data_IF_886428094203
#
_entry.id   IF_886428094203
#
_cell.length_a   1.000
_cell.length_b   1.000
_cell.length_c   1.000
_cell.angle_alpha   90.00
_cell.angle_beta   90.00
_cell.angle_gamma   90.00
#
_symmetry.space_group_name_H-M   'P 1'
#
loop_
_entity.id
_entity.type
_entity.pdbx_description
1 polymer ?
#
# COMPACT_ATOMS: atom_id res chain seq x y z
N UNK A 1 7.52 -32.56 26.14
CA UNK A 1 7.83 -31.10 26.61
C UNK A 1 6.72 -30.42 25.27
N UNK A 2 6.56 -30.89 24.34
CA UNK A 2 5.72 -29.14 22.97
C UNK A 2 4.57 -29.62 23.55
N UNK A 3 3.73 -30.47 23.62
CA UNK A 3 2.56 -30.69 23.98
C UNK A 3 1.35 -29.90 24.82
N UNK A 4 2.47 -29.61 26.23
CA UNK A 4 2.37 -28.39 27.56
C UNK A 4 2.73 -27.68 27.03
N UNK A 5 3.42 -26.95 25.96
CA UNK A 5 3.71 -25.68 25.02
C UNK A 5 2.62 -24.98 24.17
N UNK A 6 2.04 -26.21 23.61
CA UNK A 6 0.79 -25.95 22.72
C UNK A 6 -0.58 -25.69 23.53
N UNK A 7 -0.69 -26.61 24.34
CA UNK A 7 -1.90 -26.63 25.37
C UNK A 7 -1.75 -25.16 25.85
N UNK A 8 -0.45 -24.88 26.71
CA UNK A 8 -0.29 -23.29 27.14
C UNK A 8 -0.45 -22.21 26.04
N UNK A 9 -0.03 -22.25 24.64
CA UNK A 9 -0.20 -21.31 23.86
C UNK A 9 -1.71 -21.26 23.47
N UNK A 10 -2.62 -22.30 23.28
CA UNK A 10 -4.01 -22.25 23.01
C UNK A 10 -4.75 -21.95 24.00
N UNK A 11 -4.45 -22.25 25.20
CA UNK A 11 -5.45 -21.82 26.75
C UNK A 11 -4.89 -19.86 27.38
N UNK A 12 -3.78 -19.70 26.93
CA UNK A 12 -3.26 -17.99 27.00
C UNK A 12 -3.29 -17.47 26.26
N UNK A 13 -3.51 -17.85 24.94
CA UNK A 13 -3.73 -16.47 23.54
C UNK A 13 -4.69 -15.44 23.87
N UNK A 14 -5.96 -16.24 24.44
CA UNK A 14 -7.30 -14.98 24.75
C UNK A 14 -7.00 -14.30 25.62
N UNK A 15 -5.70 -14.54 26.77
CA UNK A 15 -5.34 -14.11 27.90
C UNK A 15 -4.22 -13.29 26.96
N UNK A 16 -3.48 -13.38 26.85
CA UNK A 16 -2.36 -12.24 25.96
C UNK A 16 -2.92 -11.20 25.22
N UNK A 17 -4.23 -11.71 24.41
CA UNK A 17 -5.11 -10.25 24.04
C UNK A 17 -5.88 -9.59 25.06
N UNK A 18 -6.16 -10.18 25.70
CA UNK A 18 -7.04 -9.67 27.08
C UNK A 18 -5.80 -8.48 27.82
N UNK A 19 -4.87 -9.05 28.45
CA UNK A 19 -3.71 -8.32 28.83
C UNK A 19 -3.41 -7.32 27.62
N UNK A 20 -2.96 -7.38 26.80
CA UNK A 20 -2.87 -6.30 26.00
C UNK A 20 -3.62 -5.14 26.08
N UNK A 21 -5.22 -5.59 25.58
CA UNK A 21 -6.20 -5.29 25.92
C UNK A 21 -6.35 -4.26 27.67
N UNK A 22 -5.80 -4.76 28.62
CA UNK A 22 -5.84 -4.00 29.73
C UNK A 22 -4.83 -2.94 30.16
N UNK A 23 -3.94 -3.79 29.41
CA UNK A 23 -2.57 -2.66 29.48
C UNK A 23 -2.54 -1.41 28.56
N UNK A 24 -3.52 -1.34 27.67
CA UNK A 24 -4.20 -0.40 26.67
C UNK A 24 -4.60 0.62 27.43
N UNK A 25 -5.98 -0.09 27.97
CA UNK A 25 -6.98 0.69 28.67
C UNK A 25 -6.21 1.47 29.47
N UNK A 26 -5.19 0.83 30.61
CA UNK A 26 -4.38 1.24 31.76
C UNK A 26 -3.50 2.40 31.40
N UNK A 27 -3.24 2.47 29.94
CA UNK A 27 -2.22 3.55 29.61
C UNK A 27 -2.95 4.45 29.15
N UNK A 28 -4.36 3.87 28.84
CA UNK A 28 -5.20 5.35 28.42
C UNK A 28 -5.33 6.23 29.40
N UNK A 29 -6.26 5.22 31.01
CA UNK A 29 -6.71 5.78 31.89
C UNK A 29 -5.35 6.79 32.52
N UNK A 30 -4.34 6.33 32.84
CA UNK A 30 -2.94 7.13 33.26
C UNK A 30 -2.57 8.09 32.38
N UNK A 31 -3.51 9.01 30.84
CA UNK A 31 -3.29 10.05 30.14
C UNK A 31 -1.76 9.61 29.66
N UNK A 32 -1.54 8.34 29.54
CA UNK A 32 -0.20 8.48 28.35
C UNK A 32 -0.10 8.24 26.77
N UNK A 33 0.17 8.63 26.16
CA UNK A 33 -0.12 8.53 24.79
C UNK A 33 0.25 6.87 24.26
N UNK A 34 -0.90 6.33 23.96
CA UNK A 34 -0.18 4.95 23.30
C UNK A 34 0.47 5.18 22.24
N UNK A 35 1.42 4.97 21.97
CA UNK A 35 2.28 4.68 20.89
C UNK A 35 1.39 3.05 19.90
N UNK A 36 2.02 2.85 19.08
CA UNK A 36 1.94 1.65 18.48
C UNK A 36 2.92 0.79 19.03
N UNK A 37 2.55 -0.76 19.15
CA UNK A 37 4.60 -1.08 19.69
C UNK A 37 5.29 -1.15 18.24
N UNK A 38 6.48 -1.63 18.31
CA UNK A 38 7.38 -1.62 16.93
C UNK A 38 7.37 -3.26 17.14
N UNK A 39 6.53 -3.28 16.59
CA UNK A 39 6.56 -5.36 15.58
C UNK A 39 5.56 -5.56 14.67
N UNK A 40 5.17 -6.39 13.83
CA UNK A 40 4.66 -6.89 12.79
C UNK A 40 2.94 -6.45 12.78
N UNK A 41 2.52 -7.24 14.37
CA UNK A 41 1.23 -7.60 14.62
C UNK A 41 0.69 -6.46 14.92
N UNK A 42 1.05 -5.37 15.59
CA UNK A 42 0.57 -3.86 16.11
C UNK A 42 0.37 -3.53 14.54
N UNK A 43 1.66 -3.86 13.77
CA UNK A 43 1.55 -3.09 12.36
C UNK A 43 0.04 -3.43 11.41
N UNK A 44 -0.34 -4.77 11.41
CA UNK A 44 -1.38 -5.39 11.01
C UNK A 44 -2.16 -4.80 11.80
N UNK A 45 -2.93 -4.66 12.88
CA UNK A 45 -4.21 -5.02 13.92
C UNK A 45 -4.47 -3.76 13.85
N UNK A 46 -3.65 -2.43 14.62
CA UNK A 46 -3.52 -1.48 14.53
C UNK A 46 -3.28 0.18 14.08
N UNK A 47 -2.43 -0.70 12.52
CA UNK A 47 -2.51 0.45 11.52
C UNK A 47 -3.27 -0.36 10.30
N UNK A 48 -3.26 -1.42 9.71
CA UNK A 48 -3.52 -1.48 8.49
C UNK A 48 -5.42 -2.10 8.97
N UNK A 49 -5.71 -2.77 9.52
CA UNK A 49 -6.65 -3.53 10.31
C UNK A 49 -7.92 -2.17 11.12
N UNK A 50 -6.78 -1.36 11.95
CA UNK A 50 -7.52 -0.74 12.72
C UNK A 50 -7.45 1.39 12.37
N UNK A 51 -6.86 1.40 11.29
CA UNK A 51 -6.87 2.57 10.35
C UNK A 51 -7.12 2.71 8.81
N UNK A 52 -8.85 3.23 9.13
CA UNK A 52 -9.17 3.93 8.02
C UNK A 52 -8.00 4.70 6.83
N UNK A 53 -7.74 5.04 7.15
CA UNK A 53 -6.80 5.85 6.35
C UNK A 53 -5.51 4.90 5.89
N UNK A 54 -4.65 3.85 6.45
CA UNK A 54 -4.05 3.37 5.82
C UNK A 54 -4.32 2.06 5.38
N UNK A 55 -5.66 1.59 5.42
CA UNK A 55 -6.68 0.78 4.18
C UNK A 55 -7.28 1.39 3.60
N UNK A 56 -7.34 2.51 3.25
CA UNK A 56 -7.60 3.02 2.01
C UNK A 56 -6.55 3.37 1.43
N UNK A 57 -5.41 3.59 1.74
CA UNK A 57 -4.48 3.82 1.23
C UNK A 57 -4.30 2.62 0.18
N UNK A 58 -3.55 1.73 1.22
CA UNK A 58 -3.59 0.17 0.52
C UNK A 58 -4.16 -0.39 -0.22
N UNK A 59 -5.10 -0.06 -0.22
CA UNK A 59 -7.03 -0.80 -0.76
C UNK A 59 -6.73 0.00 -2.11
N UNK A 60 -6.19 1.44 -2.27
CA UNK A 60 -6.05 1.99 -3.57
C UNK A 60 -5.05 1.23 -4.04
N UNK A 61 -3.63 1.29 -4.03
CA UNK A 61 -2.78 0.77 -4.75
C UNK A 61 -2.86 -0.18 -5.12
N UNK A 62 -3.65 -1.53 -4.49
CA UNK A 62 -3.50 -2.96 -4.81
C UNK A 62 -5.15 -2.94 -6.42
N UNK A 63 -5.86 -2.32 -5.93
CA UNK A 63 -6.90 -1.87 -7.12
C UNK A 63 -6.41 -1.01 -8.09
N UNK A 64 -5.52 -0.44 -8.23
CA UNK A 64 -4.93 0.41 -9.20
C UNK A 64 -3.56 -0.59 -9.98
N UNK A 65 -2.98 -0.84 -9.11
CA UNK A 65 -2.13 -2.37 -9.42
C UNK A 65 -2.84 -3.23 -10.62
N UNK A 66 -4.14 -3.69 -10.73
CA UNK A 66 -4.42 -4.60 -11.15
C UNK A 66 -4.60 -4.33 -13.03
N UNK A 67 -4.58 -2.97 -13.49
CA UNK A 67 -4.78 -2.74 -14.59
C UNK A 67 -3.49 -3.20 -15.39
N UNK A 68 -2.21 -3.25 -14.63
CA UNK A 68 -1.07 -3.59 -14.90
C UNK A 68 -1.05 -5.20 -15.40
N UNK A 69 -1.16 -5.87 -16.63
CA UNK A 69 -1.05 -7.42 -16.38
C UNK A 69 0.59 -7.85 -16.27
N UNK A 70 0.73 -8.86 -15.60
CA UNK A 70 1.94 -9.72 -15.41
C UNK A 70 2.32 -10.49 -16.95
N UNK A 71 3.34 -10.64 -18.12
CA UNK A 71 3.22 -11.18 -18.66
C UNK A 71 4.47 -11.79 -18.87
N UNK A 72 4.59 -12.72 -19.65
CA UNK A 72 6.21 -13.69 -20.15
C UNK A 72 6.41 -13.32 -21.37
N UNK A 73 7.77 -12.91 -21.33
CA UNK A 73 8.58 -12.22 -22.43
C UNK A 73 10.18 -13.08 -22.94
N UNK A 74 10.46 -13.08 -23.77
CA UNK A 74 11.73 -13.81 -24.53
C UNK A 74 12.61 -12.88 -24.95
N UNK A 75 13.64 -12.51 -24.39
CA UNK A 75 15.23 -11.84 -24.54
C UNK A 75 15.26 -12.26 -25.99
N UNK A 76 14.85 -11.26 -26.85
CA UNK A 76 15.79 -11.48 -28.39
C UNK A 76 17.36 -11.01 -28.58
N UNK A 77 17.93 -11.43 -29.59
CA UNK A 77 19.43 -10.48 -29.77
C UNK A 77 18.77 -9.54 -30.57
N UNK A 78 18.99 -8.47 -30.49
CA UNK A 78 18.94 -6.94 -31.03
C UNK A 78 17.56 -5.89 -30.24
N UNK A 79 17.77 -6.47 -28.81
CA UNK A 79 16.37 -5.51 -28.20
C UNK A 79 15.23 -6.02 -28.07
N UNK A 80 14.93 -6.23 -29.35
CA UNK A 80 13.28 -6.90 -28.94
C UNK A 80 12.94 -8.20 -28.21
N UNK A 81 11.85 -7.89 -27.71
CA UNK A 81 11.10 -8.44 -27.04
C UNK A 81 9.52 -8.83 -27.11
N UNK A 82 9.91 -10.24 -27.32
CA UNK A 82 8.71 -11.15 -27.40
C UNK A 82 7.82 -11.76 -26.69
N UNK A 83 6.50 -11.60 -26.99
CA UNK A 83 5.58 -12.08 -25.48
C UNK A 83 5.12 -13.55 -26.10
N UNK A 84 5.77 -14.41 -25.31
CA UNK A 84 5.30 -15.77 -25.04
C UNK A 84 4.32 -16.17 -24.55
N UNK A 85 3.35 -16.41 -25.39
CA UNK A 85 1.86 -17.23 -25.64
C UNK A 85 1.39 -18.78 -25.40
N UNK A 86 2.74 -19.42 -25.35
CA UNK A 86 2.29 -20.78 -25.05
C UNK A 86 4.10 -21.08 -24.64
N UNK A 87 3.46 -21.20 -22.91
CA UNK A 87 4.87 -21.87 -22.02
C UNK A 87 4.05 -22.69 -20.95
N UNK A 88 4.88 -23.67 -20.44
CA UNK A 88 4.60 -24.26 -19.01
C UNK A 88 4.28 -23.10 -17.60
N UNK A 89 5.33 -21.80 -18.35
CA UNK A 89 5.57 -20.54 -17.22
C UNK A 89 4.02 -19.69 -17.03
N UNK A 90 3.27 -20.05 -18.10
CA UNK A 90 2.11 -19.55 -18.24
C UNK A 90 1.06 -19.88 -16.87
N UNK A 91 1.10 -20.84 -16.47
CA UNK A 91 0.34 -21.38 -15.34
C UNK A 91 0.42 -20.40 -14.10
N UNK A 92 1.93 -19.85 -14.06
CA UNK A 92 2.07 -19.39 -12.95
C UNK A 92 1.18 -17.28 -12.48
N UNK A 93 0.90 -17.38 -14.34
CA UNK A 93 0.29 -16.36 -14.08
C UNK A 93 -1.53 -16.17 -13.56
N UNK A 94 -1.77 -17.78 -13.44
CA UNK A 94 -3.05 -17.70 -13.62
C UNK A 94 -3.09 -18.04 -11.56
N UNK A 95 -2.48 -19.05 -11.41
CA UNK A 95 -2.31 -19.65 -10.01
C UNK A 95 -1.18 -19.99 -9.60
N UNK A 96 -0.81 -19.15 -8.26
CA UNK A 96 0.32 -19.88 -7.70
C UNK A 96 0.87 -21.38 -6.57
N UNK A 97 -0.51 -21.83 -6.51
CA UNK A 97 -1.07 -23.16 -5.73
C UNK A 97 -2.37 -23.48 -5.95
N UNK A 98 -2.77 -24.93 -5.32
CA UNK A 98 -4.31 -25.16 -5.52
C UNK A 98 -5.12 -24.18 -4.93
N UNK A 99 -4.73 -23.46 -3.80
CA UNK A 99 -5.32 -22.82 -3.53
C UNK A 99 -6.01 -21.14 -3.36
N UNK A 100 -4.98 -20.52 -4.37
CA UNK A 100 -4.71 -19.11 -4.36
C UNK A 100 -4.47 -18.94 -5.59
N UNK A 101 -5.14 -18.11 -6.74
CA UNK A 101 -4.55 -17.78 -7.69
C UNK A 101 -3.59 -16.02 -7.67
N UNK A 102 -3.23 -16.09 -8.31
CA UNK A 102 -1.90 -15.35 -8.81
C UNK A 102 -2.09 -13.99 -8.66
N UNK A 103 -2.94 -13.20 -8.62
CA UNK A 103 -3.74 -11.80 -8.08
C UNK A 103 -3.96 -11.48 -6.74
N UNK A 104 -4.45 -12.94 -6.20
CA UNK A 104 -4.75 -13.07 -4.67
C UNK A 104 -3.36 -12.70 -4.24
N UNK A 105 -2.14 -13.53 -4.46
CA UNK A 105 -0.81 -13.49 -3.95
C UNK A 105 -0.29 -12.50 -4.45
N UNK A 106 -0.13 -11.98 -5.14
CA UNK A 106 1.06 -10.55 -5.46
C UNK A 106 -0.27 -9.25 -4.56
N UNK A 107 -1.59 -9.11 -4.36
CA UNK A 107 -2.30 -9.05 -3.26
C UNK A 107 -1.69 -8.52 -1.80
N UNK A 108 -1.40 -10.24 -1.57
CA UNK A 108 -0.59 -10.55 -0.31
C UNK A 108 0.38 -9.98 -0.11
N UNK A 109 1.19 -9.91 -1.32
CA UNK A 109 2.81 -9.97 -1.11
C UNK A 109 2.98 -8.19 -1.18
N UNK A 110 2.02 -7.02 -1.79
CA UNK A 110 1.94 -6.06 -1.43
C UNK A 110 1.73 -5.52 -0.46
N UNK A 111 0.60 -5.95 0.52
CA UNK A 111 0.02 -5.83 1.53
C UNK A 111 1.10 -5.70 2.61
N UNK A 112 1.71 -6.99 2.90
CA UNK A 112 2.95 -7.31 3.68
C UNK A 112 3.96 -6.41 3.38
N UNK A 113 4.25 -6.62 2.42
CA UNK A 113 5.55 -5.19 2.16
C UNK A 113 5.08 -3.99 2.55
N UNK A 114 3.71 -3.44 2.39
CA UNK A 114 3.20 -1.85 2.33
C UNK A 114 3.14 -1.84 4.18
N UNK A 115 3.06 -2.99 4.87
CA UNK A 115 2.26 -3.07 6.45
C UNK A 115 3.49 -3.32 7.03
N UNK A 116 4.18 -4.08 6.77
CA UNK A 116 5.23 -4.49 7.63
C UNK A 116 6.85 -4.43 7.16
N UNK A 117 6.89 -4.09 5.82
CA UNK A 117 8.71 -3.87 5.37
C UNK A 117 8.62 -5.17 4.50
N UNK A 118 8.09 -6.44 4.96
CA UNK A 118 8.59 -7.73 4.58
C UNK A 118 7.25 -8.77 4.02
N UNK A 119 7.86 -9.46 3.05
CA UNK A 119 6.96 -10.48 2.58
C UNK A 119 7.68 -12.04 2.25
N UNK A 120 7.19 -13.02 2.42
CA UNK A 120 7.57 -14.20 2.69
C UNK A 120 7.27 -15.15 1.82
N UNK A 121 7.63 -15.97 0.62
CA UNK A 121 6.95 -16.96 0.41
C UNK A 121 7.67 -18.21 0.15
N UNK A 122 6.81 -19.11 0.28
CA UNK A 122 7.34 -20.54 0.12
C UNK A 122 7.49 -21.02 -0.88
N UNK A 123 8.84 -21.67 -1.47
CA UNK A 123 8.77 -21.96 -2.77
C UNK A 123 9.42 -23.57 -3.09
N UNK A 124 8.88 -24.39 -2.76
CA UNK A 124 9.04 -25.62 -2.26
C UNK A 124 9.73 -26.57 -3.61
N UNK A 125 10.71 -26.65 -4.27
CA UNK A 125 10.80 -27.95 -5.40
C UNK A 125 11.04 -28.78 -5.16
N UNK A 126 10.48 -29.77 -6.72
CA UNK A 126 10.54 -31.13 -6.80
C UNK A 126 11.60 -31.82 -6.86
N UNK A 127 11.42 -32.44 -5.95
CA UNK A 127 12.49 -33.27 -6.04
C UNK A 127 12.87 -34.91 -6.47
N UNK A 128 12.10 -35.17 -7.43
CA UNK A 128 12.17 -36.19 -7.95
C UNK A 128 10.95 -36.20 -9.45
N UNK A 129 11.39 -36.87 -10.59
CA UNK A 129 11.22 -36.93 -11.65
C UNK A 129 11.28 -35.87 -12.83
N UNK A 130 10.93 -35.62 -14.05
CA UNK A 130 11.24 -35.46 -15.32
C UNK A 130 11.46 -33.53 -15.33
N UNK A 131 10.62 -32.76 -13.69
CA UNK A 131 10.74 -31.66 -13.58
C UNK A 131 11.49 -31.29 -12.38
N UNK A 132 12.25 -31.81 -11.70
CA UNK A 132 13.35 -32.01 -10.67
C UNK A 132 13.91 -31.02 -10.56
N UNK A 133 13.75 -29.97 -9.42
CA UNK A 133 14.25 -28.82 -9.20
C UNK A 133 13.77 -27.55 -10.13
N UNK A 134 12.48 -27.92 -10.49
CA UNK A 134 11.70 -26.47 -10.61
C UNK A 134 10.44 -26.60 -9.31
N UNK A 135 10.34 -25.61 -9.34
CA UNK A 135 9.12 -25.34 -8.54
C UNK A 135 7.80 -25.93 -8.75
N UNK A 136 7.22 -26.43 -7.31
CA UNK A 136 6.06 -27.20 -7.72
C UNK A 136 4.62 -25.83 -7.45
N UNK A 137 5.12 -25.28 -6.21
CA UNK A 137 3.90 -24.25 -6.01
C UNK A 137 4.60 -22.91 -5.25
N UNK A 138 3.54 -22.23 -5.09
CA UNK A 138 4.27 -21.27 -4.18
C UNK A 138 3.20 -20.41 -3.28
N UNK A 139 3.83 -20.48 -2.03
CA UNK A 139 2.85 -20.18 -0.65
C UNK A 139 2.82 -18.81 -0.23
N UNK A 140 2.20 -18.21 -0.19
CA UNK A 140 2.26 -16.69 0.78
C UNK A 140 2.02 -17.34 2.17
N UNK A 141 4.18 -16.87 2.71
CA UNK A 141 3.95 -17.17 4.13
C UNK A 141 2.92 -16.09 5.19
N UNK A 142 2.35 -16.31 6.53
CA UNK A 142 2.10 -15.32 7.36
C UNK A 142 3.42 -14.55 7.75
N UNK A 143 3.77 -13.95 6.67
CA UNK A 143 4.72 -12.71 6.96
C UNK A 143 5.38 -12.25 8.68
N UNK A 144 3.91 -11.76 9.07
CA UNK A 144 4.22 -11.47 10.88
C UNK A 144 4.42 -12.19 11.67
N UNK A 145 4.56 -13.82 11.42
CA UNK A 145 4.75 -15.29 12.19
C UNK A 145 6.51 -15.38 11.78
N UNK A 146 7.11 -15.07 11.10
CA UNK A 146 7.99 -15.84 10.13
C UNK A 146 9.31 -15.26 11.09
N UNK A 147 10.05 -15.78 11.55
CA UNK A 147 11.58 -15.73 12.21
C UNK A 147 12.91 -15.77 10.79
N UNK A 148 13.54 -14.78 11.12
CA UNK A 148 14.92 -15.09 10.48
C UNK A 148 15.72 -15.40 11.02
N UNK A 149 16.54 -17.51 10.51
CA UNK A 149 17.46 -17.32 11.16
C UNK A 149 18.93 -17.12 10.61
N UNK A 150 19.37 -16.29 12.05
CA UNK A 150 20.89 -15.64 11.97
C UNK A 150 21.60 -16.70 11.54
N UNK A 151 23.11 -16.30 10.62
CA UNK A 151 24.04 -16.70 10.04
C UNK A 151 25.22 -15.97 10.54
N UNK A 152 26.42 -16.09 9.80
CA UNK A 152 27.44 -15.56 9.67
C UNK A 152 27.39 -14.12 8.81
N UNK A 153 28.61 -13.23 9.30
CA UNK A 153 27.88 -12.17 8.20
C UNK A 153 28.26 -12.63 6.51
N UNK A 154 28.98 -13.38 5.93
CA UNK A 154 29.49 -14.32 4.98
C UNK A 154 27.98 -15.16 4.23
N UNK A 155 27.18 -15.74 5.44
CA UNK A 155 26.12 -16.36 5.25
C UNK A 155 24.93 -15.52 6.28
N UNK A 156 24.70 -14.49 6.21
CA UNK A 156 23.36 -13.64 7.20
C UNK A 156 22.46 -14.56 7.05
N UNK A 157 21.95 -14.90 6.55
CA UNK A 157 20.47 -15.76 6.76
C UNK A 157 20.40 -17.58 6.56
N UNK A 158 20.90 -18.36 7.49
CA UNK A 158 20.82 -19.46 7.74
C UNK A 158 19.42 -19.95 7.43
N UNK A 159 18.33 -19.49 7.59
CA UNK A 159 16.76 -20.23 7.56
C UNK A 159 15.48 -18.95 7.87
N UNK A 160 14.31 -19.93 7.57
CA UNK A 160 13.33 -19.09 8.14
C UNK A 160 13.03 -20.37 9.17
N UNK A 161 11.29 -19.84 9.73
CA UNK A 161 11.03 -20.24 10.76
C UNK A 161 9.84 -19.79 11.14
N UNK A 162 8.43 -20.88 11.15
CA UNK A 162 7.08 -19.85 11.52
C UNK A 162 7.11 -20.17 13.25
N UNK A 163 6.99 -19.13 14.10
CA UNK A 163 6.79 -19.06 15.18
C UNK A 163 5.78 -20.16 15.80
N UNK A 164 4.53 -20.45 14.97
CA UNK A 164 3.52 -21.01 15.71
C UNK A 164 3.79 -22.34 15.06
N UNK A 165 4.18 -22.80 14.42
CA UNK A 165 4.73 -24.63 13.66
C UNK A 165 5.68 -24.97 14.56
N UNK A 166 6.60 -24.27 14.36
CA UNK A 166 7.91 -24.34 14.64
C UNK A 166 8.88 -25.26 13.09
N UNK A 167 8.37 -25.26 12.43
CA UNK A 167 8.54 -25.28 10.71
C UNK A 167 9.93 -24.56 10.96
N UNK A 168 11.38 -25.31 10.43
CA UNK A 168 12.44 -24.59 9.80
C UNK A 168 12.56 -24.74 8.12
N UNK A 169 12.52 -23.88 7.34
CA UNK A 169 12.66 -23.93 5.39
C UNK A 169 14.41 -23.64 5.53
N UNK A 170 14.50 -23.89 4.63
CA UNK A 170 16.30 -23.42 3.93
C UNK A 170 15.96 -22.02 3.41
N UNK A 171 17.07 -21.38 3.10
CA UNK A 171 17.17 -19.86 2.50
C UNK A 171 16.53 -19.75 0.88
N UNK A 172 16.69 -21.47 0.53
CA UNK A 172 16.59 -22.02 -1.07
C UNK A 172 15.33 -21.60 -1.13
N UNK A 173 14.09 -22.35 -0.16
CA UNK A 173 12.97 -22.65 -0.39
C UNK A 173 11.95 -21.52 0.02
N UNK A 174 12.38 -20.37 0.64
CA UNK A 174 11.76 -18.91 0.99
C UNK A 174 12.57 -17.99 0.23
N UNK A 175 11.61 -17.20 -0.66
CA UNK A 175 12.11 -15.94 -1.06
C UNK A 175 11.65 -14.93 -0.42
N UNK A 176 12.42 -13.56 0.17
CA UNK A 176 12.34 -13.19 1.75
C UNK A 176 12.42 -11.53 -0.07
N UNK A 177 10.98 -10.59 0.10
CA UNK A 177 11.29 -9.74 -0.41
C UNK A 177 11.02 -8.67 0.83
N UNK A 178 12.14 -7.71 0.77
CA UNK A 178 11.68 -6.87 1.72
C UNK A 178 12.57 -5.35 1.63
N UNK A 179 11.42 -4.26 2.44
CA UNK A 179 12.15 -2.87 1.86
C UNK A 179 13.75 -2.54 2.87
N UNK A 180 14.67 -1.78 2.25
CA UNK A 180 15.45 -1.43 2.46
C UNK A 180 15.52 -1.40 3.88
N UNK A 181 16.50 -1.89 5.56
CA UNK A 181 16.52 -1.41 6.28
C UNK A 181 17.61 -0.93 6.72
N UNK A 182 18.21 0.37 7.00
CA UNK A 182 19.25 0.88 7.01
C UNK A 182 19.38 0.24 8.56
N UNK A 183 19.54 0.39 9.61
CA UNK A 183 19.39 0.12 11.12
C UNK A 183 20.68 -0.79 10.90
N UNK A 184 21.97 -1.20 11.61
CA UNK A 184 22.74 -2.39 11.60
C UNK A 184 22.79 -2.29 13.15
N UNK A 185 23.01 -3.77 13.70
CA UNK A 185 23.23 -3.90 14.63
C UNK A 185 22.73 -4.64 15.72
N UNK A 186 21.63 -5.09 14.99
CA UNK A 186 20.39 -5.29 15.80
C UNK A 186 19.77 -6.85 15.25
N UNK A 187 19.19 -7.48 15.86
CA UNK A 187 18.55 -8.88 15.32
C UNK A 187 17.60 -8.30 13.93
N UNK A 188 17.29 -7.27 14.23
CA UNK A 188 15.95 -7.28 13.28
C UNK A 188 16.88 -6.35 11.44
N UNK A 189 18.53 -6.39 11.58
CA UNK A 189 18.62 -6.18 10.37
C UNK A 189 18.51 -6.89 9.18
N UNK A 190 17.97 -8.11 9.05
CA UNK A 190 17.89 -8.67 8.24
C UNK A 190 15.96 -8.78 7.61
N UNK A 191 15.60 -7.77 8.60
CA UNK A 191 13.66 -7.91 8.18
C UNK A 191 13.81 -6.21 7.46
N UNK A 192 13.04 -6.03 6.46
CA UNK A 192 12.90 -5.04 6.05
C UNK A 192 11.98 -3.90 6.92
N UNK A 193 12.37 -2.81 7.03
CA UNK A 193 11.63 -1.29 7.77
C UNK A 193 10.17 -1.40 6.84
N UNK A 194 9.11 -1.61 8.42
CA UNK A 194 7.74 -1.15 7.98
C UNK A 194 7.92 0.54 7.02
N UNK A 195 6.97 0.76 6.58
CA UNK A 195 6.81 1.90 6.72
C UNK A 195 5.84 2.94 7.60
N UNK A 196 5.15 1.94 8.59
CA UNK A 196 4.50 2.54 9.72
C UNK A 196 5.72 2.76 10.75
N UNK A 197 6.69 2.16 11.01
CA UNK A 197 7.70 2.43 11.45
C UNK A 197 7.91 3.58 12.41
N UNK A 198 8.07 5.05 10.80
CA UNK A 198 8.03 6.16 10.49
C UNK A 198 6.59 6.60 11.05
N UNK A 199 5.80 6.35 10.74
CA UNK A 199 4.30 6.92 10.98
C UNK A 199 3.63 6.65 12.06
N UNK A 200 4.54 5.93 13.30
CA UNK A 200 4.37 5.41 14.28
C UNK A 200 3.14 6.06 15.18
N UNK A 201 3.88 7.71 15.19
CA UNK A 201 3.41 8.72 16.21
C UNK A 201 1.71 9.61 15.23
N UNK A 202 1.97 9.12 13.96
CA UNK A 202 0.56 9.89 13.22
C UNK A 202 0.01 8.86 13.61
N UNK A 203 0.42 7.94 13.24
CA UNK A 203 -0.93 6.65 13.35
C UNK A 203 -1.57 6.72 15.21
N UNK A 204 -0.77 6.88 16.43
CA UNK A 204 -0.89 6.94 17.52
C UNK A 204 -2.21 7.99 17.59
N UNK A 205 -1.52 9.18 17.14
CA UNK A 205 -2.17 10.76 17.03
C UNK A 205 -4.40 10.22 16.57
N UNK A 206 -4.30 9.65 15.32
CA UNK A 206 -5.41 9.81 15.11
C UNK A 206 -6.00 8.82 15.46
N UNK A 207 -5.79 7.52 15.75
CA UNK A 207 -6.54 6.69 16.40
C UNK A 207 -6.71 7.46 17.63
N UNK A 208 -6.49 7.74 18.36
CA UNK A 208 -6.66 8.64 19.96
C UNK A 208 -7.71 9.84 19.73
N UNK A 209 -7.28 10.61 18.05
CA UNK A 209 -8.22 11.45 18.19
C UNK A 209 -9.99 10.93 17.83
N UNK A 210 -9.70 9.45 16.95
CA UNK A 210 -11.13 8.54 16.30
C UNK A 210 -11.87 8.29 17.72
N UNK A 211 -10.86 7.92 18.91
CA UNK A 211 -11.28 7.66 20.01
C UNK A 211 -12.15 8.82 21.05
N UNK A 212 -11.27 9.92 21.15
CA UNK A 212 -11.83 10.74 21.95
C UNK A 212 -13.23 11.48 21.47
N UNK A 213 -13.19 11.39 20.13
CA UNK A 213 -14.21 11.96 19.28
C UNK A 213 -15.31 10.79 19.47
N UNK A 214 -15.64 9.61 19.20
CA UNK A 214 -16.09 8.40 19.57
C UNK A 214 -16.97 8.92 21.04
N UNK A 215 -15.37 8.83 22.26
CA UNK A 215 -16.32 9.06 23.45
C UNK A 215 -16.74 10.42 24.08
N UNK A 216 -16.99 11.52 23.25
CA UNK A 216 -17.17 12.96 23.37
C UNK A 216 -18.90 12.50 22.56
N UNK A 217 -19.17 11.83 21.74
CA UNK A 217 -20.25 11.37 21.34
C UNK A 217 -21.06 10.52 21.97
N UNK A 218 -20.50 9.40 22.63
CA UNK A 218 -21.41 8.42 23.53
C UNK A 218 -21.51 9.34 24.89
N UNK A 219 -20.63 9.89 25.42
CA UNK A 219 -20.93 10.59 26.69
C UNK A 219 -21.86 12.14 26.14
N UNK A 220 -22.43 12.80 24.91
CA UNK A 220 -23.07 13.83 24.84
C UNK A 220 -22.18 15.05 24.81
N UNK A 221 -20.87 15.31 25.32
CA UNK A 221 -19.86 16.57 24.84
C UNK A 221 -18.67 16.05 26.28
N UNK A 222 -18.12 17.54 26.13
CA UNK A 222 -17.03 16.74 26.84
C UNK A 222 -16.75 16.48 28.42
N UNK A 223 -15.72 16.08 29.12
CA UNK A 223 -15.96 15.41 30.51
C UNK A 223 -16.59 16.80 31.15
N UNK A 224 -17.70 16.91 32.10
CA UNK A 224 -17.99 17.16 33.21
C UNK A 224 -17.64 17.02 34.53
N UNK A 225 -17.72 17.79 35.53
CA UNK A 225 -17.79 17.61 36.87
C UNK A 225 -19.28 18.77 37.28
N UNK A 226 -20.06 18.11 38.13
CA UNK A 226 -21.13 18.58 38.75
C UNK A 226 -21.07 18.81 40.00
N UNK A 227 -20.55 19.78 40.47
CA UNK A 227 -21.06 20.66 42.03
C UNK A 227 -22.86 21.01 42.08
N UNK A 228 -22.79 20.95 43.20
CA UNK A 228 -23.57 21.63 44.39
C UNK A 228 -23.44 22.97 44.35
N UNK A 229 -24.40 23.69 43.56
CA UNK A 229 -24.07 25.39 43.68
C UNK A 229 -25.11 25.90 45.38
N UNK A 230 -24.20 25.84 46.12
CA UNK A 230 -23.87 26.68 47.61
C UNK A 230 -24.01 28.07 47.93
N UNK A 231 -24.52 28.79 46.53
CA UNK A 231 -24.36 29.86 46.80
C UNK A 231 -25.19 31.51 47.51
N UNK A 232 -26.85 29.96 48.20
CA UNK A 232 -27.12 31.12 49.14
C UNK A 232 -27.62 30.69 50.38
N UNK A 233 -27.04 29.47 51.06
CA UNK A 233 -26.85 28.81 52.05
C UNK A 233 -25.90 28.41 52.71
N UNK A 234 -25.43 29.42 53.86
CA UNK A 234 -24.01 28.43 54.73
C UNK A 234 -24.02 27.60 55.48
N UNK A 235 -24.65 26.55 54.61
CA UNK A 235 -23.97 25.08 55.03
C UNK A 235 -23.48 24.42 53.92
N UNK A 236 -22.09 24.18 54.10
CA UNK A 236 -21.21 22.91 53.76
C UNK A 236 -22.09 21.59 53.56
N UNK A 237 -23.10 20.96 52.78
CA UNK A 237 -23.70 19.89 53.09
C UNK A 237 -22.83 19.16 51.55
N UNK A 238 -21.55 18.32 51.64
CA UNK A 238 -20.95 17.89 51.43
C UNK A 238 -22.13 16.76 50.86
N UNK A 239 -22.04 16.32 49.03
CA UNK A 239 -23.02 15.18 49.12
C UNK A 239 -22.15 13.72 49.99
N UNK A 240 -23.63 13.33 50.64
CA UNK A 240 -23.23 11.83 51.06
C UNK A 240 -22.91 10.87 50.06
N UNK A 241 -21.63 9.68 49.88
CA UNK A 241 -21.53 8.86 49.18
C UNK A 241 -22.40 7.89 48.44
N UNK A 242 -23.11 8.05 49.16
CA UNK A 242 -24.66 7.10 48.64
C UNK A 242 -25.46 8.24 47.33
N UNK A 243 -25.26 9.64 48.02
CA UNK A 243 -26.09 10.22 47.02
C UNK A 243 -25.31 10.52 46.18
N UNK A 244 -23.94 10.84 45.57
CA UNK A 244 -23.04 10.77 44.95
C UNK A 244 -23.29 9.53 43.75
N UNK A 245 -23.24 8.23 44.31
CA UNK A 245 -23.23 6.74 43.63
C UNK A 245 -24.75 7.37 42.84
N UNK A 246 -25.89 7.28 43.34
CA UNK A 246 -26.99 7.49 42.34
C UNK A 246 -27.25 8.56 41.58
N UNK A 247 -26.45 9.60 41.97
CA UNK A 247 -26.34 10.43 40.92
C UNK A 247 -25.47 10.17 39.63
N UNK A 248 -24.60 9.61 40.05
CA UNK A 248 -23.70 9.01 38.94
C UNK A 248 -24.84 7.91 38.13
N UNK A 249 -25.25 6.91 39.01
CA UNK A 249 -26.11 6.24 38.57
C UNK A 249 -27.36 6.74 37.37
N UNK A 250 -27.82 8.17 37.80
CA UNK A 250 -28.96 8.67 36.98
C UNK A 250 -28.62 9.01 35.62
N UNK A 251 -27.15 9.83 35.92
CA UNK A 251 -26.54 10.12 34.81
C UNK A 251 -26.50 9.29 33.67
N UNK A 252 -25.66 7.81 34.22
CA UNK A 252 -25.56 6.99 33.48
C UNK A 252 -26.93 6.58 32.77
N UNK A 253 -27.62 6.01 33.18
CA UNK A 253 -29.00 6.03 32.81
C UNK A 253 -29.50 6.97 31.76
N UNK A 254 -29.49 7.92 31.93
CA UNK A 254 -29.47 9.39 31.19
C UNK A 254 -28.86 9.47 30.10
N UNK A 255 -27.85 8.85 29.85
CA UNK A 255 -26.98 9.11 29.24
C UNK A 255 -26.89 7.31 28.10
N UNK A 256 -27.83 6.54 28.25
CA UNK A 256 -28.00 5.43 27.50
C UNK A 256 -29.28 5.78 26.89
N UNK A 257 -28.64 4.94 25.54
CA UNK A 257 -29.14 5.08 23.77
C UNK A 257 -30.88 5.63 24.17
N UNK A 258 -31.22 4.79 24.95
CA UNK A 258 -33.06 4.88 25.00
C UNK A 258 -33.36 6.19 25.88
N UNK A 259 -32.90 6.76 26.43
CA UNK A 259 -33.35 8.22 27.47
C UNK A 259 -32.75 9.14 26.71
N UNK A 260 -31.55 9.37 25.69
CA UNK A 260 -30.20 10.75 25.47
C UNK A 260 -31.33 11.44 24.46
N UNK A 261 -31.04 12.83 24.95
CA UNK A 261 -31.98 13.80 24.43
C UNK A 261 -33.58 14.13 25.30
N UNK A 262 -33.50 13.52 26.71
CA UNK A 262 -34.79 13.78 27.37
C UNK A 262 -34.05 14.73 28.33
N UNK A 263 -35.21 15.76 28.82
CA UNK A 263 -34.30 16.39 30.15
C UNK A 263 -33.89 15.47 31.38
N UNK A 264 -32.86 15.97 31.55
CA UNK A 264 -32.81 15.27 33.20
C UNK A 264 -33.30 16.58 34.72
N UNK A 265 -34.19 16.05 35.26
CA UNK A 265 -35.09 16.75 36.14
C UNK A 265 -34.14 16.56 37.43
N UNK A 266 -33.57 17.54 37.92
CA UNK A 266 -32.75 17.59 39.24
C UNK A 266 -33.51 18.35 40.43
N UNK A 267 -33.64 17.77 41.46
CA UNK A 267 -34.70 18.45 42.84
C UNK A 267 -33.21 19.66 43.71
N UNK A 268 -32.44 19.97 42.93
CA UNK A 268 -31.40 21.05 43.77
C UNK A 268 -30.78 21.68 42.58
N UNK A 269 -30.22 22.82 42.62
CA UNK A 269 -29.15 23.52 41.73
C UNK A 269 -27.78 22.87 41.70
N UNK A 270 -27.44 22.46 40.63
CA UNK A 270 -25.85 22.42 40.45
C UNK A 270 -25.20 23.13 39.31
N UNK A 271 -24.14 23.27 39.59
CA UNK A 271 -22.72 24.09 38.92
C UNK A 271 -22.00 22.81 37.80
N UNK A 272 -22.17 23.12 36.70
CA UNK A 272 -21.08 22.52 36.01
C UNK A 272 -19.80 23.15 35.06
N UNK A 273 -18.91 22.25 35.88
CA UNK A 273 -17.79 22.52 35.41
C UNK A 273 -17.46 21.72 33.84
N UNK A 274 -16.75 22.19 32.64
CA UNK A 274 -16.39 21.31 31.67
C UNK A 274 -14.76 21.34 32.07
N UNK A 275 -14.04 19.57 31.97
CA UNK A 275 -13.30 19.58 32.61
C UNK A 275 -12.72 19.12 30.87
N UNK A 276 -12.93 18.92 30.18
CA UNK A 276 -12.49 18.93 28.88
C UNK A 276 -12.50 20.20 27.85
N UNK A 277 -11.73 20.20 26.84
CA UNK A 277 -11.85 20.85 25.51
C UNK A 277 -13.16 20.33 24.92
N UNK A 278 -13.31 21.52 24.37
CA UNK A 278 -14.62 20.94 23.00
C UNK A 278 -13.92 20.44 21.94
N UNK A 279 -14.61 20.09 21.07
CA UNK A 279 -13.86 19.07 19.76
C UNK A 279 -13.41 20.20 18.83
N UNK A 280 -14.40 21.28 18.82
CA UNK A 280 -13.87 21.87 18.05
C UNK A 280 -12.33 22.94 18.39
N UNK A 281 -12.14 23.07 19.93
CA UNK A 281 -11.19 23.82 20.36
C UNK A 281 -9.84 22.66 20.11
N UNK A 282 -10.00 21.48 20.01
CA UNK A 282 -8.98 20.69 19.78
C UNK A 282 -8.61 20.35 18.26
N UNK A 283 -9.52 20.73 17.19
CA UNK A 283 -9.00 21.38 16.08
C UNK A 283 -9.01 19.48 15.20
N UNK A 284 -9.68 18.44 15.62
CA UNK A 284 -9.35 17.44 15.18
C UNK A 284 -9.65 16.69 14.04
N UNK A 285 -10.39 17.54 13.36
CA UNK A 285 -10.43 17.41 11.88
C UNK A 285 -9.75 17.98 10.98
N UNK A 286 -9.02 18.95 11.18
CA UNK A 286 -7.66 19.52 10.59
C UNK A 286 -6.27 18.65 10.96
N UNK A 287 -6.53 18.22 11.73
CA UNK A 287 -5.66 17.05 12.36
C UNK A 287 -5.65 15.64 11.95
N UNK A 288 -6.54 15.42 11.75
CA UNK A 288 -6.68 14.14 10.90
C UNK A 288 -6.58 14.38 9.60
N UNK A 289 -6.73 15.24 8.77
CA UNK A 289 -6.59 15.80 7.99
C UNK A 289 -4.92 15.67 7.33
N UNK A 290 -3.95 16.44 8.08
CA UNK A 290 -2.65 16.56 7.77
C UNK A 290 -2.30 15.44 8.78
N UNK A 291 -3.07 14.49 9.43
CA UNK A 291 -2.26 12.91 9.39
C UNK A 291 -2.68 12.23 8.31
N UNK A 292 -3.35 12.26 7.42
CA UNK A 292 -3.69 11.64 6.07
C UNK A 292 -2.75 11.88 5.13
N UNK A 293 -2.27 13.34 4.94
CA UNK A 293 -1.78 13.43 4.29
C UNK A 293 0.15 13.49 4.03
N UNK A 294 0.59 13.05 5.45
CA UNK A 294 1.58 12.91 5.73
C UNK A 294 1.99 11.27 5.27
N UNK A 295 0.72 10.62 6.10
CA UNK A 295 0.82 8.84 5.71
C UNK A 295 1.00 8.64 4.07
N UNK A 296 -0.15 9.44 3.23
CA UNK A 296 0.09 9.39 2.35
C UNK A 296 1.20 9.54 1.74
N UNK A 297 1.92 11.02 2.22
CA UNK A 297 3.70 10.79 1.67
C UNK A 297 4.47 9.98 2.08
N UNK A 298 4.23 9.17 3.31
CA UNK A 298 4.99 7.78 3.62
C UNK A 298 5.03 6.58 2.83
N UNK A 299 3.53 6.74 2.19
CA UNK A 299 3.35 5.83 1.29
C UNK A 299 3.78 6.28 -0.70
N UNK A 300 4.13 7.70 -0.57
CA UNK A 300 4.41 8.07 -2.15
C UNK A 300 3.30 7.85 -2.93
N UNK A 301 1.65 7.92 -2.26
CA UNK A 301 0.43 7.94 -2.63
C UNK A 301 0.18 9.82 -2.47
N UNK A 302 -0.54 10.74 -3.49
CA UNK A 302 -1.11 11.52 -3.60
C UNK A 302 -2.11 11.94 -2.82
N UNK A 303 -2.13 12.99 -1.78
CA UNK A 303 -3.43 13.13 -0.95
C UNK A 303 -4.60 13.50 -1.69
N UNK A 304 -4.68 13.64 -2.69
CA UNK A 304 -5.59 14.40 -3.47
C UNK A 304 -6.51 13.41 -4.40
N UNK A 305 -6.02 11.89 -4.07
CA UNK A 305 -6.49 10.61 -4.53
C UNK A 305 -7.68 10.52 -3.03
N UNK A 306 -7.32 11.01 -2.01
CA UNK A 306 -8.22 10.49 -1.03
C UNK A 306 -9.18 11.77 -0.41
N UNK A 307 -9.55 12.71 -1.02
CA UNK A 307 -10.45 13.74 -0.90
C UNK A 307 -9.80 15.01 -0.45
N UNK A 308 -8.45 14.84 -0.51
CA UNK A 308 -7.68 16.27 -0.36
C UNK A 308 -8.44 17.24 -1.58
N UNK A 309 -9.15 17.68 -1.69
CA UNK A 309 -9.31 18.32 -2.96
C UNK A 309 -9.34 20.04 -2.94
N UNK A 310 -8.20 20.41 -1.82
CA UNK A 310 -7.99 21.72 -1.47
C UNK A 310 -6.97 22.22 -2.49
N UNK A 311 -7.13 23.09 -3.54
CA UNK A 311 -6.75 23.46 -5.24
C UNK A 311 -6.70 22.03 -6.06
N UNK A 312 -7.67 20.97 -6.22
CA UNK A 312 -7.65 20.16 -7.17
C UNK A 312 -8.34 20.44 -8.05
N UNK A 313 -7.78 20.62 -8.96
CA UNK A 313 -8.46 21.25 -10.50
C UNK A 313 -8.28 19.20 -11.40
N UNK A 314 -9.43 19.14 -12.35
CA UNK A 314 -8.79 17.96 -13.11
C UNK A 314 -7.48 18.02 -13.67
N UNK A 315 -6.81 18.82 -13.90
CA UNK A 315 -5.34 18.39 -14.34
C UNK A 315 -4.77 18.22 -13.63
N UNK A 316 -4.70 18.58 -12.12
CA UNK A 316 -4.32 18.32 -10.73
C UNK A 316 -4.65 16.61 -10.41
N UNK A 317 -6.32 16.02 -10.88
CA UNK A 317 -6.32 14.43 -10.59
C UNK A 317 -5.34 13.76 -11.74
N UNK A 318 -5.88 14.00 -12.93
CA UNK A 318 -4.64 12.96 -13.71
C UNK A 318 -3.07 13.17 -13.08
N UNK A 319 -2.85 14.30 -13.17
CA UNK A 319 -1.47 14.11 -12.23
C UNK A 319 -0.88 13.57 -11.40
N UNK A 320 -1.82 13.49 -10.64
CA UNK A 320 -1.63 13.11 -9.55
C UNK A 320 -2.17 11.39 -9.60
N UNK A 321 -3.13 10.90 -10.31
CA UNK A 321 -2.58 9.24 -10.53
C UNK A 321 -1.70 9.12 -10.98
N UNK A 322 -1.18 9.65 -12.36
CA UNK A 322 0.27 9.33 -13.15
C UNK A 322 1.34 9.30 -11.98
N UNK A 323 1.31 10.19 -11.03
CA UNK A 323 2.62 10.10 -9.66
C UNK A 323 2.31 9.22 -8.99
N UNK A 324 0.82 8.59 -8.72
CA UNK A 324 1.02 7.55 -8.11
C UNK A 324 1.09 5.88 -8.72
N UNK A 325 1.46 6.22 -10.21
CA UNK A 325 1.93 5.31 -10.85
C UNK A 325 3.10 4.95 -10.65
N UNK A 326 3.90 5.96 -11.26
CA UNK A 326 5.49 6.43 -11.19
C UNK A 326 6.20 6.30 -9.64
N UNK A 327 5.61 6.44 -8.77
CA UNK A 327 6.21 7.24 -7.52
C UNK A 327 5.53 5.76 -6.23
N UNK A 328 4.31 5.34 -6.65
CA UNK A 328 4.25 4.22 -5.23
C UNK A 328 4.15 3.05 -6.07
N UNK A 329 3.18 2.63 -7.39
CA UNK A 329 2.71 1.26 -7.67
C UNK A 329 3.83 0.63 -8.38
N UNK A 330 4.45 1.49 -9.64
CA UNK A 330 5.61 1.01 -10.82
C UNK A 330 6.74 -0.07 -9.58
N UNK A 331 7.46 0.87 -8.99
CA UNK A 331 8.17 0.14 -7.89
C UNK A 331 8.33 -1.09 -7.32
N UNK A 332 6.88 -1.24 -6.67
CA UNK A 332 6.82 -2.30 -5.63
C UNK A 332 6.20 -3.15 -6.84
N UNK A 333 5.27 -3.01 -8.21
CA UNK A 333 5.27 -4.29 -8.98
C UNK A 333 6.48 -5.17 -9.67
N UNK A 334 8.15 -3.90 -9.77
CA UNK A 334 9.04 -4.07 -10.10
C UNK A 334 9.85 -5.65 -9.33
N UNK A 335 9.84 -4.88 -8.29
CA UNK A 335 10.11 -6.20 -6.99
C UNK A 335 9.21 -7.38 -7.25
N UNK A 336 8.07 -7.54 -7.23
CA UNK A 336 7.35 -8.57 -7.49
C UNK A 336 7.71 -9.48 -9.22
N UNK A 337 7.81 -8.50 -9.80
CA UNK A 337 8.46 -8.91 -11.27
C UNK A 337 10.15 -9.65 -10.86
N UNK A 338 10.56 -9.17 -9.97
CA UNK A 338 11.81 -9.43 -9.40
C UNK A 338 11.81 -10.99 -8.92
N UNK A 339 11.02 -10.56 -7.86
CA UNK A 339 10.27 -12.18 -7.00
C UNK A 339 9.67 -13.50 -8.63
N UNK A 340 9.32 -13.45 -9.17
CA UNK A 340 8.71 -13.83 -10.44
C UNK A 340 9.80 -14.81 -10.72
N UNK A 341 10.53 -13.80 -11.19
CA UNK A 341 12.41 -13.66 -11.89
C UNK A 341 13.13 -14.99 -10.96
N UNK A 342 13.38 -13.95 -9.73
CA UNK A 342 13.97 -15.17 -9.03
C UNK A 342 13.71 -16.32 -8.69
N UNK A 343 12.76 -17.08 -8.31
CA UNK A 343 12.32 -17.84 -7.62
C UNK A 343 11.51 -18.93 -9.15
N UNK A 344 11.38 -18.35 -10.32
CA UNK A 344 10.64 -19.14 -11.51
C UNK A 344 11.64 -19.32 -12.51
N UNK A 345 12.74 -18.61 -12.65
CA UNK A 345 13.44 -18.64 -13.87
C UNK A 345 14.87 -18.48 -13.68
N UNK A 346 15.33 -17.86 -12.72
CA UNK A 346 16.80 -17.54 -12.68
C UNK A 346 17.59 -18.95 -11.74
N UNK A 347 17.07 -20.16 -11.59
CA UNK A 347 17.76 -21.18 -11.01
C UNK A 347 17.31 -22.11 -12.10
N UNK A 348 16.43 -21.98 -13.31
CA UNK A 348 16.36 -23.42 -14.39
C UNK A 348 17.17 -22.94 -15.34
N UNK A 349 18.32 -23.11 -15.96
CA UNK A 349 19.08 -22.87 -17.27
C UNK A 349 18.05 -23.02 -18.17
N UNK A 350 17.40 -24.02 -18.45
CA UNK A 350 16.27 -24.22 -19.70
C UNK A 350 15.69 -22.78 -19.83
N UNK A 351 15.17 -21.52 -18.62
CA UNK A 351 14.50 -20.50 -18.98
C UNK A 351 15.42 -19.14 -19.14
N UNK A 352 16.58 -19.14 -19.43
CA UNK A 352 17.49 -18.18 -18.78
C UNK A 352 17.11 -17.01 -20.45
N UNK A 353 16.99 -17.24 -20.99
CA UNK A 353 16.02 -16.43 -22.24
C UNK A 353 14.55 -15.90 -21.86
N UNK A 354 14.09 -16.25 -21.20
CA UNK A 354 13.05 -15.92 -20.70
C UNK A 354 12.74 -14.70 -19.14
N UNK A 355 11.61 -13.78 -18.98
CA UNK A 355 11.75 -13.35 -18.16
C UNK A 355 10.22 -13.02 -17.69
N UNK A 356 9.55 -12.29 -16.59
CA UNK A 356 7.95 -11.61 -15.90
C UNK A 356 8.37 -10.51 -16.45
N UNK A 357 7.58 -9.84 -16.71
CA UNK A 357 7.59 -8.07 -16.78
C UNK A 357 6.06 -7.68 -16.63
N UNK A 358 5.69 -6.97 -15.97
CA UNK A 358 4.61 -5.71 -16.35
C UNK A 358 4.32 -5.12 -17.96
N UNK A 359 3.15 -5.30 -18.53
CA UNK A 359 2.76 -4.84 -19.32
C UNK A 359 1.67 -3.56 -18.90
N UNK A 360 2.26 -2.30 -19.15
CA UNK A 360 1.62 -1.16 -18.42
C UNK A 360 0.78 -0.26 -20.03
N UNK A 361 0.54 -1.57 -21.03
CA UNK A 361 0.07 -0.38 -22.10
C UNK A 361 -1.52 -0.44 -22.01
N UNK A 362 -2.29 -1.18 -20.85
CA UNK A 362 -3.47 -0.51 -20.44
C UNK A 362 -3.73 0.35 -19.39
N UNK A 363 -3.15 0.91 -18.78
CA UNK A 363 -3.01 1.89 -18.05
C UNK A 363 -2.97 3.21 -18.70
N UNK A 364 -4.51 3.95 -18.49
CA UNK A 364 -4.73 5.02 -19.40
C UNK A 364 -3.69 6.45 -18.95
N UNK A 365 -3.65 5.91 -17.53
CA UNK A 365 -2.69 6.95 -17.05
C UNK A 365 -1.57 7.64 -16.96
N UNK A 366 -0.62 6.11 -17.98
CA UNK A 366 0.68 6.47 -18.27
C UNK A 366 0.61 6.61 -19.62
N UNK A 367 -0.22 6.74 -20.44
CA UNK A 367 -0.25 6.49 -22.08
C UNK A 367 -0.58 7.84 -22.49
N UNK A 368 -1.17 9.26 -21.60
CA UNK A 368 -0.67 10.80 -22.12
C UNK A 368 0.99 10.94 -22.17
N UNK A 369 1.68 10.04 -21.18
CA UNK A 369 2.49 10.30 -21.34
C UNK A 369 3.89 9.78 -22.86
N UNK A 370 3.24 8.78 -23.02
CA UNK A 370 3.25 8.04 -24.42
C UNK A 370 3.09 9.02 -25.42
N UNK A 371 1.85 9.53 -25.52
CA UNK A 371 1.33 10.69 -26.91
C UNK A 371 2.44 11.83 -27.18
N UNK A 372 2.65 12.47 -24.92
CA UNK A 372 3.59 13.53 -25.42
C UNK A 372 4.72 12.97 -25.76
N UNK A 373 5.41 11.71 -25.99
CA UNK A 373 6.30 11.53 -26.68
C UNK A 373 6.73 11.23 -27.88
N UNK A 374 5.35 10.44 -28.05
CA UNK A 374 5.28 10.16 -29.58
C UNK A 374 5.07 11.66 -30.04
N UNK A 375 4.31 12.46 -29.99
CA UNK A 375 4.25 14.11 -30.33
C UNK A 375 5.94 14.26 -30.46
N UNK A 376 6.96 15.05 -29.62
CA UNK A 376 8.07 14.82 -29.25
C UNK A 376 9.28 14.25 -30.18
N UNK A 377 8.73 13.26 -30.27
CA UNK A 377 9.64 11.70 -31.42
C UNK A 377 9.80 12.54 -33.01
N UNK A 378 7.91 12.67 -33.35
CA UNK A 378 7.75 13.19 -34.63
C UNK A 378 8.18 14.44 -34.99
N UNK A 379 8.26 15.68 -34.45
CA UNK A 379 8.90 16.82 -34.08
C UNK A 379 10.18 16.95 -34.24
N UNK A 380 10.93 15.65 -33.60
CA UNK A 380 12.94 15.33 -33.33
C UNK A 380 12.62 14.91 -35.06
N UNK A 381 11.72 14.19 -35.95
CA UNK A 381 11.76 13.36 -37.12
C UNK A 381 12.85 12.33 -37.07
N UNK A 382 11.88 11.67 -35.80
CA UNK A 382 12.14 9.95 -35.84
C UNK A 382 11.58 9.32 -36.59
N UNK A 383 11.84 8.06 -36.78
CA UNK A 383 11.65 6.81 -38.11
C UNK A 383 10.33 6.69 -38.12
N UNK A 384 9.69 5.94 -38.56
CA UNK A 384 8.46 5.54 -37.72
C UNK A 384 8.57 4.15 -37.02
N UNK A 385 10.07 3.31 -37.32
CA UNK A 385 10.00 2.02 -36.36
C UNK A 385 10.51 2.68 -35.24
N UNK A 386 11.39 3.70 -35.09
CA UNK A 386 12.34 4.47 -34.13
C UNK A 386 10.79 4.50 -33.05
N UNK A 387 9.89 5.09 -33.31
CA UNK A 387 8.55 5.33 -32.59
C UNK A 387 8.07 4.44 -32.34
N UNK A 388 7.70 2.85 -32.98
CA UNK A 388 7.16 1.90 -32.74
C UNK A 388 7.99 1.26 -31.42
N UNK A 389 9.21 0.95 -31.76
CA UNK A 389 10.07 0.63 -31.04
C UNK A 389 9.93 1.42 -29.17
N UNK A 390 10.20 2.47 -29.58
CA UNK A 390 10.08 3.55 -28.25
C UNK A 390 8.70 3.29 -27.34
N UNK A 391 7.86 2.92 -28.22
CA UNK A 391 6.49 3.10 -28.04
C UNK A 391 6.09 1.25 -27.32
N UNK A 392 7.06 0.16 -27.60
CA UNK A 392 7.09 -1.50 -27.16
C UNK A 392 6.36 -1.79 -28.40
N UNK A 393 6.37 -0.99 -29.58
CA UNK A 393 5.40 -2.02 -30.56
C UNK A 393 6.98 -2.27 -31.52
N UNK A 394 6.61 -3.73 -31.97
CA UNK A 394 7.89 -4.51 -33.05
C UNK A 394 7.97 -3.31 -34.34
N UNK A 395 9.08 -3.39 -34.82
CA UNK A 395 9.63 -2.63 -36.50
C UNK A 395 8.82 -3.63 -37.37
N UNK A 396 8.39 -3.06 -38.35
CA UNK A 396 7.78 -3.36 -39.66
C UNK A 396 8.96 -3.28 -40.66
N UNK A 397 9.43 -4.37 -41.03
CA UNK A 397 10.45 -4.59 -42.36
C UNK A 397 10.14 -4.41 -43.40
N UNK A 398 9.81 -3.13 -43.53
CA UNK A 398 9.44 -2.14 -44.90
C UNK A 398 10.66 -1.08 -44.51
N UNK A 399 11.47 -0.76 -46.03
CA UNK A 399 12.88 0.32 -46.08
C UNK A 399 12.34 1.81 -45.63
N UNK A 400 10.91 2.17 -45.94
CA UNK A 400 9.84 2.89 -45.80
C UNK A 400 9.78 3.68 -44.12
N UNK A 401 9.61 2.47 -43.64
CA UNK A 401 9.63 3.05 -41.76
C UNK A 401 11.11 3.21 -41.41
N UNK A 402 12.39 2.81 -41.89
CA UNK A 402 13.82 3.44 -41.35
C UNK A 402 13.86 5.00 -41.77
N UNK A 403 12.91 5.29 -42.62
CA UNK A 403 13.15 7.02 -42.99
C UNK A 403 12.58 7.78 -41.94
N UNK A 404 13.29 9.04 -42.13
CA UNK A 404 12.72 10.07 -40.90
C UNK A 404 11.38 10.59 -41.69
N UNK A 405 10.49 11.26 -40.59
CA UNK A 405 9.42 11.78 -40.94
C UNK A 405 9.31 13.11 -40.31
N UNK A 406 8.75 14.10 -41.95
CA UNK A 406 8.69 15.41 -41.95
C UNK A 406 7.34 15.52 -41.51
N UNK A 407 6.72 16.56 -40.83
CA UNK A 407 5.66 17.59 -40.62
C UNK A 407 4.90 17.31 -41.98
N UNK A 408 5.34 18.04 -42.95
CA UNK A 408 4.15 18.33 -44.08
C UNK A 408 3.31 17.12 -44.33
N UNK A 409 2.20 16.88 -43.61
CA UNK A 409 1.93 15.32 -43.59
C UNK A 409 2.16 14.25 -43.34
N UNK A 410 3.17 14.30 -42.74
CA UNK A 410 3.98 12.40 -42.16
C UNK A 410 4.28 12.21 -43.07
N UNK A 411 5.30 12.71 -44.65
CA UNK A 411 4.99 11.87 -46.09
C UNK A 411 6.75 11.47 -45.25
N UNK A 412 7.23 10.43 -45.99
CA UNK A 412 9.32 9.72 -46.03
C UNK A 412 9.65 10.99 -47.20
N UNK A 413 10.79 10.85 -46.58
CA UNK A 413 11.82 11.65 -47.46
C UNK A 413 11.85 11.39 -48.75
N UNK A 414 11.40 9.84 -49.33
CA UNK A 414 11.64 9.92 -50.57
C UNK A 414 10.52 9.68 -51.44
N UNK A 415 9.35 10.25 -50.29
CA UNK A 415 8.08 10.57 -51.30
C UNK A 415 8.17 11.94 -51.11
N UNK A 416 8.71 12.93 -50.72
CA UNK A 416 8.62 14.67 -50.90
C UNK A 416 9.51 14.90 -52.06
N UNK A 417 10.53 14.09 -52.80
CA UNK A 417 11.51 14.14 -53.72
C UNK A 417 10.55 13.64 -55.39
N UNK A 418 9.59 13.16 -54.98
CA UNK A 418 8.81 12.47 -56.44
C UNK A 418 8.03 14.17 -56.78
N UNK A 419 7.61 14.63 -55.78
CA UNK A 419 6.62 15.73 -55.91
C UNK A 419 7.24 16.92 -56.82
N UNK A 420 8.72 17.42 -56.67
CA UNK A 420 9.34 18.23 -56.63
C UNK A 420 9.45 18.46 -58.61
N UNK A 421 9.13 17.65 -59.58
CA UNK A 421 8.88 17.45 -60.76
C UNK A 421 8.04 18.17 -61.37
N UNK A 422 7.66 19.42 -60.74
CA UNK A 422 7.29 20.47 -61.70
C UNK A 422 7.81 20.93 -62.79
N UNK A 423 6.95 19.75 -63.80
CA UNK A 423 7.45 20.71 -65.15
C UNK A 423 8.15 21.77 -65.71
N UNK A 424 8.57 22.72 -66.37
CA UNK A 424 8.89 24.22 -66.44
C UNK A 424 7.92 24.44 -67.60
N UNK A 425 6.60 23.61 -67.83
CA UNK A 425 5.54 24.19 -68.95
C UNK A 425 4.12 24.91 -67.91
N UNK A 426 4.16 24.77 -66.64
CA UNK A 426 2.87 25.49 -66.48
C UNK A 426 3.00 26.87 -65.56
N UNK A 427 4.02 27.66 -66.26
CA UNK A 427 4.42 29.15 -65.80
C UNK A 427 3.75 29.81 -67.74
N UNK A 428 2.67 29.41 -67.28
CA UNK A 428 1.72 30.27 -68.35
C UNK A 428 2.12 31.58 -68.24
N UNK A 429 2.75 32.35 -69.69
CA UNK A 429 2.88 33.72 -70.08
C UNK A 429 1.42 34.80 -69.37
N UNK A 430 1.66 35.39 -68.18
CA UNK A 430 1.55 36.64 -68.27
C UNK A 430 2.06 37.77 -68.10
N UNK A 431 2.23 38.20 -69.40
CA UNK A 431 2.62 39.34 -70.21
C UNK A 431 1.64 39.54 -71.00
N UNK A 432 0.30 40.30 -70.96
CA UNK A 432 -0.16 41.15 -71.75
C UNK A 432 -1.42 41.57 -71.02
N UNK A 433 -1.81 42.44 -70.42
CA UNK A 433 -2.47 43.54 -70.72
C UNK A 433 -2.52 44.85 -69.40
#
# INVERSE_FOLDING_TARGET
>A
MNKFKEILNILFAPVKNQLNRALYEYRMFNGQAVIPADNPDAYLTEGYAGNSDIYSIISRVDSMRKQAKLKLYRRIKDGENDEVTDHELLQWLHKVNPSMYTDEFISAAIIYEMVIGNFFSYTPRLSAGPNRGKVGAIYAMPSNDVEVLFGDWMEPVKGYKLEDSNQKFTPEEVYHMKMFNPLFGSDLDFFGQSPLKAARRILAKQNEAELTELKQFENQGPPYLLYRDVSEMGAINTLSPTQRDEMQDKIKKHAASNSRGLPLVLREKYGIINLGQELASLNILASSQEGRRVLCNVYGMPPALFGDTAGSTYNNMTTARKAAWTDCIMPRLKAIEQMFNAVLIERVDAYKDLYFAYDYSEVEELQDGLKTRVEWMRLAHWTANEIRQATGKYPIQEPIMDEPLFQTGEVPLSQMTLDNELTPDQFGDFTNT
#
